data_IF_838613447858
#
_entry.id   IF_838613447858
#
_cell.length_a   1.000
_cell.length_b   1.000
_cell.length_c   1.000
_cell.angle_alpha   90.00
_cell.angle_beta   90.00
_cell.angle_gamma   90.00
#
_symmetry.space_group_name_H-M   'P 1'
#
loop_
_entity.id
_entity.type
_entity.pdbx_description
1 polymer ?
#
# COMPACT_ATOMS: atom_id res chain seq x y z
N UNK A 1 -2.26 -57.04 -8.92
CA UNK A 1 -2.38 -56.29 -7.95
C UNK A 1 -1.35 -55.36 -8.25
N UNK A 2 0.61 -55.65 -8.56
CA UNK A 2 1.27 -55.31 -8.77
C UNK A 2 1.17 -54.14 -9.48
N UNK A 3 0.73 -53.93 -10.78
CA UNK A 3 0.58 -53.16 -11.92
C UNK A 3 -0.25 -51.98 -11.42
N UNK A 4 -1.23 -51.82 -10.53
CA UNK A 4 -2.48 -51.04 -9.67
C UNK A 4 -1.25 -50.41 -8.60
N UNK A 5 -0.58 -51.02 -7.51
CA UNK A 5 0.28 -50.66 -6.82
C UNK A 5 1.64 -49.46 -7.66
N UNK A 6 1.79 -49.83 -8.45
CA UNK A 6 3.07 -49.18 -9.10
C UNK A 6 2.12 -47.84 -9.68
N UNK A 7 1.01 -47.76 -10.30
CA UNK A 7 0.30 -46.61 -10.90
C UNK A 7 0.14 -45.67 -9.84
N UNK A 8 -0.37 -46.17 -8.28
CA UNK A 8 -0.42 -45.48 -7.76
C UNK A 8 0.28 -44.67 -7.14
N UNK A 9 1.36 -45.60 -6.67
CA UNK A 9 2.77 -44.78 -6.05
C UNK A 9 3.54 -43.39 -7.33
N UNK A 10 3.02 -43.91 -8.77
CA UNK A 10 3.64 -42.72 -9.59
C UNK A 10 2.37 -41.30 -9.49
N UNK A 11 1.54 -41.62 -9.39
CA UNK A 11 0.40 -40.90 -8.71
C UNK A 11 0.67 -40.38 -7.60
N UNK A 12 0.93 -40.39 -6.59
CA UNK A 12 1.51 -39.62 -5.07
C UNK A 12 2.82 -39.16 -5.51
N UNK A 13 3.46 -39.25 -6.04
CA UNK A 13 4.71 -38.77 -6.55
C UNK A 13 4.88 -37.43 -7.43
N UNK A 14 3.86 -37.80 -8.21
CA UNK A 14 3.33 -36.08 -8.89
C UNK A 14 2.73 -35.39 -8.24
N UNK A 15 2.22 -35.80 -7.41
CA UNK A 15 1.06 -34.74 -6.58
C UNK A 15 2.07 -34.31 -5.60
N UNK A 16 2.85 -34.96 -4.68
CA UNK A 16 3.77 -34.49 -4.04
C UNK A 16 4.89 -33.23 -4.87
N UNK A 17 5.13 -33.40 -6.29
CA UNK A 17 6.05 -32.39 -6.65
C UNK A 17 5.27 -31.24 -7.32
N UNK A 18 4.31 -31.30 -7.47
CA UNK A 18 2.89 -30.01 -7.90
C UNK A 18 3.25 -29.64 -6.33
N UNK A 19 2.88 -30.03 -5.46
CA UNK A 19 2.85 -29.36 -3.99
C UNK A 19 4.32 -28.84 -3.27
N UNK A 20 5.26 -29.67 -3.84
CA UNK A 20 6.61 -28.77 -3.63
C UNK A 20 7.09 -27.72 -3.98
N UNK A 21 6.35 -27.65 -5.52
CA UNK A 21 6.72 -26.76 -6.80
C UNK A 21 5.69 -25.73 -5.82
N UNK A 22 4.74 -25.80 -5.37
CA UNK A 22 3.41 -25.03 -5.35
C UNK A 22 3.81 -24.12 -3.78
N UNK A 23 4.91 -24.23 -3.11
CA UNK A 23 4.87 -24.26 -1.79
C UNK A 23 6.27 -23.46 -1.50
N UNK A 24 7.18 -23.69 -3.00
CA UNK A 24 8.14 -23.20 -3.32
C UNK A 24 8.34 -21.51 -3.85
N UNK A 25 6.92 -21.66 -4.68
CA UNK A 25 6.35 -20.50 -5.32
C UNK A 25 5.09 -20.37 -4.20
N UNK A 26 5.23 -19.34 -3.92
CA UNK A 26 3.99 -18.59 -2.91
C UNK A 26 3.07 -18.76 -4.41
N UNK A 27 1.60 -17.96 -4.07
CA UNK A 27 0.73 -18.47 -5.40
C UNK A 27 1.19 -17.08 -6.69
N UNK A 28 1.60 -18.45 -7.71
CA UNK A 28 2.09 -17.57 -8.90
C UNK A 28 1.67 -16.10 -8.83
N UNK A 29 3.16 -15.37 -9.29
CA UNK A 29 2.71 -14.04 -9.23
C UNK A 29 1.71 -13.76 -10.21
N UNK A 30 0.73 -13.14 -8.98
CA UNK A 30 -0.12 -12.00 -9.31
C UNK A 30 0.81 -10.89 -9.50
N UNK A 31 0.98 -10.10 -10.49
CA UNK A 31 2.17 -8.63 -10.58
C UNK A 31 1.11 -7.94 -9.61
N UNK A 32 1.75 -8.00 -8.20
CA UNK A 32 0.58 -6.94 -7.31
C UNK A 32 0.33 -5.83 -7.62
N UNK A 33 -0.67 -5.52 -8.58
CA UNK A 33 -1.43 -4.74 -9.14
C UNK A 33 -1.26 -2.72 -8.46
N UNK A 34 -1.45 -3.41 -7.24
CA UNK A 34 -1.15 -2.27 -5.87
C UNK A 34 0.28 -1.60 -5.89
N UNK A 35 1.45 -2.49 -6.26
CA UNK A 35 2.65 -1.99 -6.02
C UNK A 35 3.65 -2.50 -7.29
N UNK A 36 4.04 -1.80 -8.24
CA UNK A 36 4.67 -1.58 -9.48
C UNK A 36 5.88 -0.37 -9.56
N UNK A 37 7.05 -1.37 -9.83
CA UNK A 37 7.96 -1.19 -10.09
C UNK A 37 8.11 -0.12 -11.62
N UNK A 38 8.14 1.32 -11.77
CA UNK A 38 7.88 1.95 -12.53
C UNK A 38 9.52 2.22 -13.49
N UNK A 39 10.28 2.47 -12.59
CA UNK A 39 11.91 3.17 -13.43
C UNK A 39 12.64 2.05 -12.14
N UNK A 40 13.86 2.00 -12.79
CA UNK A 40 15.47 2.16 -12.15
C UNK A 40 16.56 2.31 -12.81
N UNK A 41 16.94 3.26 -12.14
CA UNK A 41 18.04 3.45 -12.68
C UNK A 41 19.42 3.78 -11.43
N UNK A 42 20.41 2.68 -11.98
CA UNK A 42 21.41 2.15 -10.81
C UNK A 42 20.67 1.66 -9.72
N UNK A 43 20.86 1.99 -8.94
CA UNK A 43 20.34 1.82 -7.29
C UNK A 43 19.39 2.87 -6.54
N UNK A 44 18.71 3.43 -7.94
CA UNK A 44 17.35 4.15 -7.85
C UNK A 44 16.25 3.86 -8.30
N UNK A 45 15.15 3.46 -7.47
CA UNK A 45 13.85 2.83 -8.48
C UNK A 45 12.97 3.94 -7.62
N UNK A 46 11.83 3.77 -8.71
CA UNK A 46 10.81 4.53 -8.25
C UNK A 46 9.43 3.69 -8.67
N UNK A 47 8.32 3.43 -7.61
CA UNK A 47 7.73 2.66 -7.63
C UNK A 47 6.27 3.17 -7.45
N UNK A 48 5.37 2.90 -8.39
CA UNK A 48 4.04 3.41 -8.25
C UNK A 48 3.34 2.56 -6.88
N UNK A 49 2.62 2.83 -6.02
CA UNK A 49 1.71 2.32 -5.23
C UNK A 49 0.07 2.25 -5.22
N UNK A 50 -0.79 2.11 -5.45
CA UNK A 50 -2.31 1.85 -5.63
C UNK A 50 -3.03 1.54 -4.48
N UNK A 51 -3.57 2.06 -3.67
CA UNK A 51 -4.37 1.26 -2.58
C UNK A 51 -5.23 2.74 -2.00
N UNK A 52 -6.44 1.81 -1.20
CA UNK A 52 -7.73 3.11 -0.78
C UNK A 52 -7.47 2.65 1.25
N UNK A 53 -7.70 3.71 1.49
CA UNK A 53 -7.32 4.16 2.90
C UNK A 53 -9.05 4.02 3.54
N UNK A 54 -9.35 3.28 4.41
CA UNK A 54 -10.49 3.37 4.91
C UNK A 54 -10.23 3.96 6.26
N UNK A 55 -11.31 5.55 6.53
CA UNK A 55 -11.07 6.31 7.61
C UNK A 55 -12.35 6.41 8.40
N UNK A 56 -12.65 5.49 9.51
CA UNK A 56 -13.64 5.61 10.57
C UNK A 56 -13.36 7.00 11.28
N UNK A 57 -14.40 7.84 11.15
CA UNK A 57 -13.97 8.90 11.95
C UNK A 57 -14.78 9.20 13.45
N UNK A 58 -16.20 8.29 13.24
CA UNK A 58 -17.25 8.59 14.25
C UNK A 58 -17.30 6.78 15.14
N UNK A 59 -18.08 7.13 15.64
CA UNK A 59 -18.33 5.57 16.01
C UNK A 59 -17.82 5.16 16.89
N UNK A 60 -18.21 3.53 17.62
CA UNK A 60 -17.21 2.52 18.72
C UNK A 60 -15.84 1.98 18.35
N UNK A 61 -15.92 1.92 16.80
CA UNK A 61 -14.99 1.29 16.53
C UNK A 61 -14.01 2.00 15.17
N UNK A 62 -13.36 3.03 16.01
CA UNK A 62 -12.71 4.31 14.73
C UNK A 62 -11.27 3.66 14.23
N UNK A 63 -10.98 3.73 12.99
CA UNK A 63 -9.60 3.70 12.46
C UNK A 63 -8.72 4.17 12.99
N UNK A 64 -7.63 3.62 13.79
CA UNK A 64 -6.02 4.10 14.19
C UNK A 64 -5.53 4.59 12.56
N UNK A 65 -5.75 6.04 12.74
CA UNK A 65 -4.54 6.36 11.98
C UNK A 65 -3.73 7.46 12.36
N UNK A 66 -2.38 7.36 12.20
CA UNK A 66 -0.96 8.02 12.34
C UNK A 66 -0.49 9.25 12.27
N UNK A 67 -1.19 10.49 13.09
CA UNK A 67 -1.15 11.34 12.46
C UNK A 67 -1.51 12.63 12.97
N UNK A 68 -0.81 14.10 12.73
CA UNK A 68 -1.16 14.97 13.01
C UNK A 68 -1.94 15.76 12.35
N UNK A 69 -3.15 16.21 12.47
CA UNK A 69 -3.98 17.45 11.94
C UNK A 69 -4.26 18.80 12.44
N UNK A 70 -4.00 19.78 12.03
CA UNK A 70 -4.18 21.29 12.88
C UNK A 70 -5.36 22.08 11.51
N UNK A 71 -6.00 22.72 11.92
CA UNK A 71 -6.80 24.23 11.39
C UNK A 71 -5.64 24.92 10.57
N UNK A 72 -5.66 24.61 9.24
CA UNK A 72 -5.08 25.51 8.63
C UNK A 72 -5.43 26.74 7.26
N UNK A 73 -6.60 26.86 7.74
CA UNK A 73 -7.59 27.52 6.40
C UNK A 73 -8.14 28.94 7.22
N UNK A 74 -7.81 30.04 7.16
CA UNK A 74 -8.03 31.42 7.49
C UNK A 74 -9.64 31.86 6.84
N UNK A 75 -9.84 30.75 5.51
CA UNK A 75 -11.00 31.24 5.10
C UNK A 75 -11.43 30.34 4.35
N UNK A 76 -11.44 29.06 4.81
CA UNK A 76 -11.74 27.77 4.34
C UNK A 76 -11.59 26.66 5.12
N UNK A 77 -12.14 25.40 5.36
CA UNK A 77 -11.94 24.41 6.23
C UNK A 77 -10.72 23.89 5.22
N UNK A 78 -9.74 23.58 6.12
CA UNK A 78 -8.18 23.14 5.56
C UNK A 78 -7.39 22.32 6.74
N UNK A 79 -7.24 21.38 6.54
CA UNK A 79 -6.12 21.27 7.90
C UNK A 79 -4.58 21.12 6.87
N UNK A 80 -3.40 21.42 8.28
CA UNK A 80 -2.57 20.48 7.97
C UNK A 80 -2.03 19.71 8.72
N UNK A 81 -1.52 18.37 7.60
CA UNK A 81 -1.63 17.41 8.15
C UNK A 81 0.20 16.57 8.23
N UNK A 82 0.48 16.06 8.86
CA UNK A 82 1.76 14.94 8.92
C UNK A 82 1.11 13.72 9.16
N UNK A 83 1.21 12.61 8.26
CA UNK A 83 0.90 11.31 8.34
C UNK A 83 1.72 10.74 8.08
N UNK A 84 2.06 9.26 8.25
CA UNK A 84 2.53 7.97 7.68
C UNK A 84 2.18 6.62 7.26
N UNK A 85 2.53 6.33 6.31
CA UNK A 85 2.14 5.10 6.59
C UNK A 85 3.04 3.93 6.77
N UNK A 86 2.26 3.20 7.35
CA UNK A 86 3.23 2.02 7.91
C UNK A 86 2.44 0.71 7.06
N UNK A 87 3.32 -0.43 6.45
CA UNK A 87 2.92 -0.92 5.57
C UNK A 87 2.85 -2.71 6.64
N UNK A 88 2.46 -3.06 6.63
CA UNK A 88 1.95 -4.57 7.42
C UNK A 88 2.02 -6.08 6.95
N UNK A 89 2.44 -5.98 5.62
CA UNK A 89 2.27 -7.24 4.56
C UNK A 89 2.58 -6.91 3.35
N UNK A 90 3.26 -8.27 2.60
CA UNK A 90 3.73 -7.93 1.22
C UNK A 90 5.60 -7.86 1.25
N UNK A 91 5.86 -7.64 0.52
CA UNK A 91 7.46 -7.07 0.00
C UNK A 91 7.78 -6.10 1.14
N UNK A 92 6.90 -5.09 0.88
CA UNK A 92 7.38 -3.60 2.16
C UNK A 92 6.90 -3.74 3.50
N UNK A 93 6.54 -5.03 4.30
CA UNK A 93 6.29 -5.35 5.45
C UNK A 93 7.25 -4.48 6.63
N UNK A 94 6.81 -3.49 7.26
CA UNK A 94 7.84 -3.12 8.23
C UNK A 94 8.56 -1.63 8.07
N UNK A 95 8.12 -1.33 6.19
CA UNK A 95 8.68 -0.12 5.98
C UNK A 95 7.25 1.16 6.38
N UNK A 96 7.81 2.40 6.07
CA UNK A 96 7.15 3.57 5.97
C UNK A 96 7.46 4.33 5.13
N UNK A 97 6.11 5.48 4.54
CA UNK A 97 6.55 6.08 3.82
C UNK A 97 5.47 7.54 5.04
N UNK A 98 6.27 8.58 4.53
CA UNK A 98 5.72 9.71 5.47
C UNK A 98 5.22 10.89 4.46
N UNK A 99 4.27 11.83 4.61
CA UNK A 99 3.42 12.40 3.99
C UNK A 99 3.40 13.99 4.77
N UNK A 100 3.49 15.14 4.02
CA UNK A 100 3.51 16.05 4.80
C UNK A 100 2.26 17.51 3.86
N UNK A 101 1.40 17.88 4.70
CA UNK A 101 0.32 18.80 3.36
C UNK A 101 -0.36 19.53 4.19
N UNK A 102 -1.30 20.54 3.26
CA UNK A 102 -2.80 21.01 3.27
C UNK A 102 -3.58 19.97 2.58
N UNK A 103 -4.38 19.31 3.77
CA UNK A 103 -5.61 18.83 3.45
C UNK A 103 -6.85 19.41 3.68
N UNK A 104 -6.87 19.85 2.54
CA UNK A 104 -8.82 21.00 2.12
C UNK A 104 -10.18 19.75 2.06
N UNK A 105 -9.91 18.98 3.07
CA UNK A 105 -10.65 17.49 3.17
C UNK A 105 -12.23 17.86 2.30
N UNK A 106 -12.50 19.28 2.19
CA UNK A 106 -13.98 19.26 1.39
C UNK A 106 -14.09 19.66 0.18
N UNK A 107 -12.95 19.81 -0.69
CA UNK A 107 -12.78 19.56 -2.15
C UNK A 107 -12.79 18.59 -2.88
N UNK A 108 -13.67 18.36 -3.90
CA UNK A 108 -14.26 17.22 -4.86
C UNK A 108 -13.12 16.83 -6.07
N UNK A 109 -11.92 17.05 -5.23
CA UNK A 109 -10.74 17.38 -6.25
C UNK A 109 -9.42 16.62 -5.63
N UNK A 110 -9.05 15.35 -6.76
CA UNK A 110 -7.55 14.87 -6.11
C UNK A 110 -6.64 16.45 -5.57
N UNK A 111 -6.24 15.61 -4.35
CA UNK A 111 -4.79 16.45 -3.85
C UNK A 111 -3.90 15.84 -3.98
N UNK A 112 -2.68 16.42 -4.42
CA UNK A 112 -1.49 16.42 -3.99
C UNK A 112 -0.86 16.25 -2.79
N UNK A 113 0.14 15.49 -2.48
CA UNK A 113 0.95 15.93 -0.87
C UNK A 113 2.26 14.77 -1.33
N UNK A 114 3.52 15.79 -0.98
CA UNK A 114 4.52 15.78 -1.09
C UNK A 114 4.62 14.55 -0.42
N UNK A 115 5.66 13.30 -0.95
CA UNK A 115 6.10 12.53 0.41
C UNK A 115 8.01 12.99 0.43
N UNK A 116 7.94 13.04 2.14
CA UNK A 116 9.05 13.52 2.88
C UNK A 116 9.86 12.89 3.16
N UNK A 117 9.14 11.49 3.35
CA UNK A 117 10.86 10.39 3.58
C UNK A 117 10.31 9.34 3.49
N UNK A 118 10.63 8.12 4.57
CA UNK A 118 10.59 6.89 4.57
C UNK A 118 11.65 5.70 5.32
N UNK A 119 11.08 4.59 5.70
CA UNK A 119 11.61 3.86 6.33
C UNK A 119 11.83 2.30 5.61
N UNK A 120 12.77 1.75 6.60
CA UNK A 120 12.95 0.50 5.52
C UNK A 120 13.42 0.28 4.39
N UNK A 121 12.64 -0.40 3.48
CA UNK A 121 12.62 -0.61 1.82
C UNK A 121 12.90 0.85 1.25
N UNK A 122 12.17 1.79 1.91
CA UNK A 122 11.72 3.35 1.40
C UNK A 122 12.72 4.38 2.20
N UNK A 123 13.70 3.71 2.08
CA UNK A 123 15.21 4.74 2.58
C UNK A 123 15.22 6.00 1.31
N UNK A 124 15.74 7.23 1.92
CA UNK A 124 15.85 8.08 0.77
C UNK A 124 13.99 8.50 0.22
N UNK A 125 13.47 7.65 0.36
CA UNK A 125 12.37 8.08 -0.48
C UNK A 125 11.75 9.77 -0.59
N UNK A 126 11.60 10.07 -1.34
CA UNK A 126 10.93 11.42 -1.74
C UNK A 126 10.10 10.74 -3.22
N UNK A 127 9.29 12.12 -3.60
CA UNK A 127 7.76 12.13 -4.52
C UNK A 127 7.22 12.24 -4.08
N UNK A 128 5.57 11.90 -4.55
CA UNK A 128 4.14 12.21 -4.06
C UNK A 128 2.91 11.48 -3.88
N UNK A 129 2.28 11.60 -3.37
CA UNK A 129 1.00 11.09 -3.06
C UNK A 129 0.02 12.01 -3.69
N UNK A 130 -1.57 11.03 -4.75
CA UNK A 130 -2.73 11.78 -4.80
C UNK A 130 -4.05 11.21 -4.30
N UNK A 131 -4.76 11.96 -3.65
CA UNK A 131 -5.26 11.64 -2.60
C UNK A 131 -7.04 11.44 -3.83
N UNK A 132 -7.77 11.03 -3.61
CA UNK A 132 -9.11 11.50 -3.81
C UNK A 132 -10.04 10.67 -3.11
N UNK A 133 -10.98 11.25 -2.60
CA UNK A 133 -11.97 11.39 -1.67
C UNK A 133 -13.44 10.71 -2.55
N UNK A 134 -13.75 9.20 -2.28
CA UNK A 134 -14.52 8.97 -2.97
C UNK A 134 -16.04 9.34 -2.44
N UNK A 135 -16.15 9.05 -1.36
CA UNK A 135 -17.35 8.83 -0.40
C UNK A 135 -17.04 9.71 0.88
N UNK A 136 -17.85 10.29 1.15
CA UNK A 136 -18.51 10.76 2.49
C UNK A 136 -20.08 9.87 2.75
N UNK A 137 -19.76 8.82 3.54
CA UNK A 137 -21.44 8.51 4.05
C UNK A 137 -22.08 8.41 5.49
N UNK A 138 -22.22 9.86 5.39
CA UNK A 138 -23.44 9.70 7.29
C UNK A 138 -21.97 10.62 8.10
N UNK A 139 -21.02 11.42 7.49
CA UNK A 139 -19.83 11.78 7.98
C UNK A 139 -19.12 11.15 9.22
N UNK A 140 -18.98 9.84 8.98
CA UNK A 140 -19.00 8.76 9.76
C UNK A 140 -17.85 8.23 9.35
N UNK A 141 -17.41 7.92 8.03
CA UNK A 141 -16.25 7.05 7.09
C UNK A 141 -16.25 8.10 5.51
N UNK A 142 -14.42 8.14 5.60
CA UNK A 142 -14.60 8.10 4.20
C UNK A 142 -13.29 7.17 3.90
N UNK A 143 -13.82 6.88 3.04
CA UNK A 143 -12.94 6.16 1.83
C UNK A 143 -11.89 7.14 0.70
N UNK A 144 -10.71 6.80 0.99
CA UNK A 144 -9.20 7.88 0.31
C UNK A 144 -8.76 6.50 -0.72
N UNK A 145 -9.21 6.87 -1.90
CA UNK A 145 -8.12 6.66 -2.58
C UNK A 145 -6.72 7.16 -2.81
N UNK A 146 -5.47 6.18 -3.04
CA UNK A 146 -4.09 6.58 -2.80
C UNK A 146 -3.46 6.18 -4.01
N UNK A 147 -2.71 7.28 -4.83
CA UNK A 147 -1.70 6.74 -5.72
C UNK A 147 -0.47 7.26 -5.20
N UNK A 148 0.32 6.61 -4.86
CA UNK A 148 1.39 6.93 -4.78
C UNK A 148 2.70 6.75 -6.11
N UNK A 149 3.78 7.99 -6.05
CA UNK A 149 4.88 7.56 -6.93
C UNK A 149 5.80 8.04 -6.21
N UNK A 150 6.89 7.18 -5.44
CA UNK A 150 7.88 7.28 -4.54
C UNK A 150 9.15 6.50 -5.43
N UNK A 151 10.54 7.32 -5.34
CA UNK A 151 11.52 7.27 -5.65
C UNK A 151 12.61 6.72 -4.23
N UNK A 152 12.71 5.76 -4.35
CA UNK A 152 13.86 5.04 -3.10
C UNK A 152 15.00 4.88 -3.38
N UNK A 153 16.35 4.29 -2.54
CA UNK A 153 17.44 3.43 -2.90
C UNK A 153 17.15 2.00 -2.31
N UNK A 154 17.49 1.14 -3.65
CA UNK A 154 17.59 0.03 -3.74
C UNK A 154 18.79 -0.46 -2.58
N UNK A 155 18.77 -0.52 -1.55
CA UNK A 155 20.41 -1.18 -0.80
C UNK A 155 21.09 -2.68 -0.77
#
# INVERSE_FOLDING_TARGET
MAKLMFLTILMVISSLSIAIYATKTGPLDTEESWFQIISTNGNEKTAMLHFYLQKIIGGENKTVYEGVFTSAGLKTTALAGNAYFYFTSGRINGSTISILGRDPIVMNRPLEMPIVGGTGMFRFARGYVIKNYTSIVENEYLLVQCTMYVTYMDN
#
